data_IF_158734546738
#
_entry.id   IF_158734546738
#
_cell.length_a   1.000
_cell.length_b   1.000
_cell.length_c   1.000
_cell.angle_alpha   90.00
_cell.angle_beta   90.00
_cell.angle_gamma   90.00
#
_symmetry.space_group_name_H-M   'P 1'
#
loop_
_entity.id
_entity.type
_entity.pdbx_description
1 polymer ?
#
# COMPACT_ATOMS: atom_id res chain seq x y z
N UNK A 1 11.98 25.60 -18.60
CA UNK A 1 11.07 24.08 -18.77
C UNK A 1 11.41 23.17 -18.48
N UNK A 2 11.18 22.70 -17.44
CA UNK A 2 11.78 21.48 -17.13
C UNK A 2 10.93 20.44 -16.12
N UNK A 3 9.50 21.14 -15.59
CA UNK A 3 8.34 20.99 -14.89
C UNK A 3 7.95 19.56 -15.42
N UNK A 4 7.29 19.18 -16.69
CA UNK A 4 6.29 18.11 -17.03
C UNK A 4 7.30 16.98 -16.82
N UNK A 5 8.43 16.75 -16.62
CA UNK A 5 9.33 15.30 -16.92
C UNK A 5 9.82 14.98 -15.10
N UNK A 6 9.44 15.90 -14.31
CA UNK A 6 9.73 16.02 -13.11
C UNK A 6 8.27 15.06 -12.23
N UNK A 7 6.73 15.16 -12.74
CA UNK A 7 5.73 14.64 -12.29
C UNK A 7 5.83 13.61 -12.84
N UNK A 8 5.85 12.96 -14.12
CA UNK A 8 5.87 11.86 -14.46
C UNK A 8 6.76 10.58 -13.75
N UNK A 9 8.26 10.88 -13.55
CA UNK A 9 8.98 10.56 -12.64
C UNK A 9 8.45 10.11 -11.35
N UNK A 10 7.51 11.32 -10.69
CA UNK A 10 7.49 11.32 -9.32
C UNK A 10 6.22 10.37 -9.04
N UNK A 11 4.98 10.23 -10.38
CA UNK A 11 3.90 9.49 -10.41
C UNK A 11 4.31 7.58 -10.38
N UNK A 12 5.29 7.48 -11.42
CA UNK A 12 6.33 6.60 -11.39
C UNK A 12 6.64 5.63 -10.49
N UNK A 13 7.52 6.54 -9.79
CA UNK A 13 7.98 6.22 -8.02
C UNK A 13 6.77 6.03 -7.33
N UNK A 14 5.92 6.52 -6.97
CA UNK A 14 4.48 6.59 -6.33
C UNK A 14 3.98 5.56 -6.89
N UNK A 15 3.71 4.87 -7.84
CA UNK A 15 3.17 3.93 -9.05
C UNK A 15 3.90 2.60 -8.03
N UNK A 16 5.30 2.88 -8.28
CA UNK A 16 6.11 1.23 -7.74
C UNK A 16 6.02 1.40 -6.26
N UNK A 17 5.97 2.10 -5.41
CA UNK A 17 5.60 1.97 -3.96
C UNK A 17 4.56 1.55 -3.57
N UNK A 18 3.70 2.21 -4.07
CA UNK A 18 1.94 1.81 -3.36
C UNK A 18 2.61 -0.05 -4.01
N UNK A 19 2.37 -0.26 -5.28
CA UNK A 19 2.45 -1.59 -5.63
C UNK A 19 3.52 -2.13 -4.60
N UNK A 20 4.89 -1.99 -4.31
CA UNK A 20 6.12 -2.74 -3.71
C UNK A 20 4.32 -3.27 -1.78
N UNK A 21 4.22 -1.90 -1.53
CA UNK A 21 3.72 -2.13 -0.37
C UNK A 21 2.57 -2.63 -0.46
N UNK A 22 1.75 -2.72 -1.38
CA UNK A 22 0.54 -3.66 -1.46
C UNK A 22 1.20 -5.36 -1.44
N UNK A 23 1.94 -5.71 -2.06
CA UNK A 23 2.39 -6.26 -2.09
C UNK A 23 3.09 -7.45 -0.56
N UNK A 24 3.95 -6.25 0.06
CA UNK A 24 4.12 -7.08 1.36
C UNK A 24 3.55 -6.75 2.15
N UNK A 25 1.82 -6.29 2.11
CA UNK A 25 0.73 -6.00 2.95
C UNK A 25 0.22 -7.68 2.81
N UNK A 26 0.34 -7.79 1.06
CA UNK A 26 -0.63 -9.27 0.89
C UNK A 26 0.46 -10.51 1.80
N UNK A 27 1.83 -10.74 1.36
CA UNK A 27 2.51 -11.88 2.14
C UNK A 27 2.03 -11.54 3.69
N UNK A 28 2.02 -10.27 4.34
CA UNK A 28 1.36 -11.13 5.65
C UNK A 28 0.31 -11.17 5.76
N UNK A 29 -0.69 -10.89 5.29
CA UNK A 29 -2.11 -11.46 5.11
C UNK A 29 -2.09 -13.19 4.66
N UNK A 30 -1.46 -13.46 3.90
CA UNK A 30 -0.98 -15.00 3.33
C UNK A 30 -0.62 -16.14 4.43
N UNK A 31 0.36 -15.10 5.01
CA UNK A 31 1.08 -16.31 6.43
C UNK A 31 0.61 -15.88 7.72
N UNK A 32 -0.47 -15.47 7.72
CA UNK A 32 -0.80 -15.28 8.97
C UNK A 32 -1.06 -14.46 9.69
N UNK A 33 0.14 -13.56 9.40
CA UNK A 33 0.97 -12.43 10.46
C UNK A 33 0.05 -11.44 10.37
N UNK A 34 0.21 -10.43 11.52
CA UNK A 34 -0.32 -9.13 11.50
C UNK A 34 0.59 -8.31 11.61
N UNK A 35 0.39 -7.00 11.19
CA UNK A 35 0.89 -5.59 10.80
C UNK A 35 0.16 -4.48 11.83
N UNK A 36 1.20 -3.46 12.27
CA UNK A 36 0.68 -2.32 12.65
C UNK A 36 1.15 -1.28 12.09
N UNK A 37 0.01 -0.59 11.72
CA UNK A 37 -0.19 0.92 11.19
C UNK A 37 -0.68 2.13 12.07
N UNK A 38 -0.36 3.66 11.33
CA UNK A 38 -0.37 4.40 12.37
C UNK A 38 -1.84 4.63 11.28
N UNK A 39 -2.67 5.17 12.07
CA UNK A 39 -4.64 5.23 11.60
C UNK A 39 -4.59 6.41 12.77
N UNK A 40 -5.63 7.42 12.31
CA UNK A 40 -6.01 8.32 12.75
C UNK A 40 -5.58 8.88 14.32
N UNK A 41 -4.44 9.28 14.58
CA UNK A 41 -3.16 9.60 15.16
C UNK A 41 -3.07 8.52 16.52
N UNK A 42 -2.86 7.41 15.91
CA UNK A 42 -2.76 5.97 17.03
C UNK A 42 -2.61 4.83 16.03
N UNK A 43 -1.23 3.98 16.69
CA UNK A 43 -1.02 2.74 16.63
C UNK A 43 -2.13 1.91 16.94
N UNK A 44 -2.46 1.32 15.21
CA UNK A 44 -3.46 0.15 15.17
C UNK A 44 -2.61 -0.91 14.54
N UNK A 45 -2.72 -2.50 14.90
CA UNK A 45 -2.64 -3.68 14.85
C UNK A 45 -3.84 -4.36 14.41
N UNK A 46 -3.34 -4.75 13.06
CA UNK A 46 -4.31 -6.10 12.25
C UNK A 46 -4.02 -6.88 12.09
N UNK A 47 -4.61 -7.71 12.69
CA UNK A 47 -4.45 -9.48 12.22
C UNK A 47 -4.76 -9.79 11.00
N UNK A 48 -4.01 -10.97 10.41
CA UNK A 48 -4.41 -11.45 8.85
C UNK A 48 -5.44 -11.53 8.12
N UNK A 49 -6.73 -11.66 9.05
CA UNK A 49 -8.11 -11.51 8.48
C UNK A 49 -8.76 -10.47 8.59
N UNK A 50 -8.34 -9.30 9.25
CA UNK A 50 -8.87 -7.89 8.74
C UNK A 50 -8.20 -7.01 7.75
N UNK A 51 -6.76 -7.86 7.14
CA UNK A 51 -6.12 -6.99 6.02
C UNK A 51 -6.73 -7.53 4.81
N UNK A 52 -7.80 -7.02 4.19
CA UNK A 52 -8.31 -7.31 3.37
C UNK A 52 -7.39 -7.23 2.01
N UNK A 53 -7.79 -8.85 1.00
CA UNK A 53 -7.01 -9.09 0.03
C UNK A 53 -6.99 -8.16 -1.31
N UNK A 54 -5.24 -8.08 -1.83
CA UNK A 54 -4.94 -7.05 -2.86
C UNK A 54 -5.83 -6.93 -4.07
N UNK A 55 -6.77 -7.80 -4.29
CA UNK A 55 -7.66 -7.64 -5.40
C UNK A 55 -8.47 -6.32 -4.88
N UNK A 56 -8.49 -6.33 -3.76
CA UNK A 56 -10.03 -5.15 -3.35
C UNK A 56 -9.07 -3.78 -2.81
N UNK A 57 -7.88 -3.96 -3.08
CA UNK A 57 -7.26 -2.51 -2.68
C UNK A 57 -6.97 -2.07 -4.00
N UNK A 58 -6.91 -2.86 -5.38
CA UNK A 58 -6.66 -2.30 -7.02
C UNK A 58 -7.90 -1.08 -7.43
N UNK A 59 -9.15 -1.64 -6.77
CA UNK A 59 -10.58 -1.02 -7.13
C UNK A 59 -10.46 0.42 -6.60
N UNK A 60 -9.75 0.77 -5.65
CA UNK A 60 -9.65 2.34 -4.67
C UNK A 60 -8.36 2.82 -5.51
N UNK A 61 -7.70 2.48 -6.20
CA UNK A 61 -6.24 3.26 -7.04
C UNK A 61 -6.70 3.35 -7.98
N UNK A 62 -8.06 3.91 -8.46
CA UNK A 62 -8.67 4.50 -10.63
C UNK A 62 -9.15 5.96 -9.87
#
# INVERSE_FOLDING_TARGET
MTEPILDKLSERIDTGVRIAIAEAIERHRLLGESISIFKDGQIVTLTAAQIPPKSDLGSKLK
#
